data_IF_968755277365
#
_entry.id   IF_968755277365
#
_cell.length_a   1.000
_cell.length_b   1.000
_cell.length_c   1.000
_cell.angle_alpha   90.00
_cell.angle_beta   90.00
_cell.angle_gamma   90.00
#
_symmetry.space_group_name_H-M   'P 1'
#
loop_
_entity.id
_entity.type
_entity.pdbx_description
1 polymer ?
#
# COMPACT_ATOMS: atom_id res chain seq x y z
N UNK A 1 2.27 -17.78 -26.06
CA UNK A 1 3.58 -17.02 -26.14
C UNK A 1 4.70 -16.66 -24.95
N UNK A 2 5.70 -16.62 -25.31
CA UNK A 2 6.36 -16.57 -24.32
C UNK A 2 7.03 -15.57 -23.51
N UNK A 3 7.06 -16.08 -22.32
CA UNK A 3 6.71 -14.75 -20.96
C UNK A 3 7.83 -14.24 -20.82
N UNK A 4 9.11 -14.62 -21.42
CA UNK A 4 10.84 -13.66 -21.64
C UNK A 4 10.38 -12.77 -23.08
N UNK A 5 10.08 -13.03 -23.96
CA UNK A 5 10.22 -12.20 -24.89
C UNK A 5 8.89 -11.24 -24.68
N UNK A 6 8.13 -10.97 -23.99
CA UNK A 6 6.97 -10.05 -23.64
C UNK A 6 7.69 -9.03 -22.54
N UNK A 7 8.38 -9.59 -21.63
CA UNK A 7 9.38 -8.97 -20.72
C UNK A 7 10.62 -8.11 -21.49
N UNK A 8 10.80 -8.49 -22.14
CA UNK A 8 12.00 -7.56 -23.18
C UNK A 8 11.64 -6.55 -23.98
N UNK A 9 10.25 -6.72 -24.53
CA UNK A 9 9.71 -5.98 -25.46
C UNK A 9 9.46 -4.85 -24.25
N UNK A 10 8.51 -5.04 -23.24
CA UNK A 10 8.29 -4.44 -21.77
C UNK A 10 9.18 -3.63 -21.74
N UNK A 11 10.38 -3.84 -21.12
CA UNK A 11 11.66 -3.29 -21.04
C UNK A 11 12.22 -2.62 -21.93
N UNK A 12 12.36 -2.74 -22.96
CA UNK A 12 12.96 -1.77 -24.10
C UNK A 12 11.62 -0.89 -24.03
N UNK A 13 10.82 -0.82 -23.85
CA UNK A 13 10.14 -0.04 -24.37
C UNK A 13 9.79 1.51 -23.44
N UNK A 14 10.27 0.77 -22.06
CA UNK A 14 9.77 1.79 -20.83
C UNK A 14 11.77 2.29 -21.17
N UNK A 15 12.65 1.63 -21.02
CA UNK A 15 14.22 2.31 -21.51
C UNK A 15 14.12 3.49 -22.61
N UNK A 16 13.46 3.33 -24.08
CA UNK A 16 13.36 4.45 -24.80
C UNK A 16 12.44 5.48 -24.69
N UNK A 17 12.04 5.33 -23.33
CA UNK A 17 11.10 6.84 -23.17
C UNK A 17 9.29 6.74 -23.05
N UNK A 18 9.10 5.47 -22.96
CA UNK A 18 7.60 4.97 -22.43
C UNK A 18 7.19 4.98 -21.02
N UNK A 19 6.18 5.07 -21.05
CA UNK A 19 5.87 6.06 -19.40
C UNK A 19 5.49 4.37 -18.54
N UNK A 20 6.68 4.51 -17.83
CA UNK A 20 6.70 3.25 -17.00
C UNK A 20 4.99 3.15 -16.29
N UNK A 21 4.52 2.39 -16.27
CA UNK A 21 3.38 1.53 -16.12
C UNK A 21 3.58 1.59 -14.51
N UNK A 22 3.43 2.43 -13.88
CA UNK A 22 3.48 2.22 -12.50
C UNK A 22 2.85 0.85 -12.34
N UNK A 23 3.84 -0.09 -11.96
CA UNK A 23 2.62 -1.29 -11.55
C UNK A 23 2.11 -1.23 -10.04
N UNK A 24 1.09 -1.51 -9.92
CA UNK A 24 -0.32 -1.40 -8.66
C UNK A 24 0.28 -2.25 -8.07
N UNK A 25 1.26 -1.73 -7.09
CA UNK A 25 1.71 -2.30 -5.77
C UNK A 25 0.88 -3.15 -4.70
N UNK A 26 -0.26 -2.92 -5.07
CA UNK A 26 -0.67 -3.65 -4.11
C UNK A 26 -1.27 -3.15 -2.94
N UNK A 27 -0.54 -1.92 -2.82
CA UNK A 27 -1.24 -1.19 -1.57
C UNK A 27 -2.32 -0.96 -0.51
N UNK A 28 -3.28 -0.70 -1.83
CA UNK A 28 -4.12 -0.12 -1.40
C UNK A 28 -5.40 -0.65 -1.92
N UNK A 29 -6.64 -1.33 -1.31
CA UNK A 29 -7.70 -1.72 -1.25
C UNK A 29 -8.90 -1.83 -2.50
N UNK A 30 -9.42 -2.18 -3.44
CA UNK A 30 -10.20 -1.98 -4.14
C UNK A 30 -11.25 -0.93 -4.03
N UNK A 31 -11.59 -0.94 -2.24
CA UNK A 31 -12.79 -0.08 -2.04
C UNK A 31 -12.33 1.04 -1.74
N UNK A 32 -10.61 1.19 -1.42
CA UNK A 32 -10.10 2.31 -1.16
C UNK A 32 -9.75 3.59 -2.58
N UNK A 33 -9.52 2.49 -3.94
CA UNK A 33 -9.29 3.09 -4.82
C UNK A 33 -10.87 3.74 -5.57
N UNK A 34 -11.91 2.65 -5.57
CA UNK A 34 -12.84 3.07 -5.61
C UNK A 34 -13.54 4.32 -5.14
N UNK A 35 -13.37 4.59 -3.46
CA UNK A 35 -13.89 6.02 -2.97
C UNK A 35 -12.76 7.36 -3.62
N UNK A 36 -11.18 6.49 -3.91
CA UNK A 36 -10.77 7.84 -4.76
C UNK A 36 -11.14 8.20 -6.17
N UNK A 37 -11.85 7.16 -7.14
CA UNK A 37 -12.31 7.44 -8.09
C UNK A 37 -13.87 8.33 -8.15
N UNK A 38 -14.53 7.60 -6.83
CA UNK A 38 -15.73 8.91 -6.28
C UNK A 38 -15.68 10.12 -6.28
N UNK A 39 -14.33 10.27 -5.33
CA UNK A 39 -13.93 11.32 -4.96
C UNK A 39 -13.83 12.27 -6.37
N UNK A 40 -13.29 11.68 -7.32
CA UNK A 40 -12.58 12.55 -8.53
C UNK A 40 -13.65 12.74 -9.50
N UNK A 41 -14.08 11.76 -9.67
CA UNK A 41 -16.06 12.20 -10.30
C UNK A 41 -16.76 13.61 -9.62
N UNK A 42 -16.77 13.59 -8.46
CA UNK A 42 -17.06 14.55 -7.39
C UNK A 42 -17.19 16.04 -8.08
N UNK A 43 -18.42 16.48 -8.75
CA UNK A 43 -18.39 17.93 -9.49
C UNK A 43 -18.86 18.71 -8.10
N UNK A 44 -18.04 19.93 -7.72
CA UNK A 44 -18.13 20.49 -6.27
C UNK A 44 -18.96 21.65 -7.36
N UNK A 45 -20.69 22.05 -6.79
CA UNK A 45 -21.70 22.86 -6.75
C UNK A 45 -21.75 23.55 -6.03
N UNK A 46 -21.87 22.85 -5.02
CA UNK A 46 -22.28 23.51 -3.58
C UNK A 46 -21.76 23.62 -2.59
N UNK A 47 -22.58 24.15 -1.34
CA UNK A 47 -21.62 24.23 0.63
C UNK A 47 -21.70 22.29 0.52
N UNK A 48 -22.91 21.79 0.22
CA UNK A 48 -22.93 20.32 0.85
C UNK A 48 -21.74 19.52 -0.15
N UNK A 49 -21.73 19.74 -1.47
CA UNK A 49 -21.00 18.87 -2.39
C UNK A 49 -18.94 19.37 -1.70
N UNK A 50 -18.94 20.78 -1.23
CA UNK A 50 -17.69 20.84 -0.45
C UNK A 50 -17.52 19.67 0.62
N UNK A 51 -18.57 19.65 1.59
CA UNK A 51 -18.60 18.80 3.15
C UNK A 51 -18.22 17.30 2.45
N UNK A 52 -18.91 17.38 1.38
CA UNK A 52 -19.47 15.21 0.99
C UNK A 52 -17.45 14.91 0.53
N UNK A 53 -16.98 16.36 -0.34
CA UNK A 53 -15.75 16.21 -0.46
C UNK A 53 -14.79 15.97 0.45
N UNK A 54 -14.74 16.94 1.34
CA UNK A 54 -13.85 16.85 2.67
C UNK A 54 -14.47 15.84 3.42
N UNK A 55 -15.58 15.09 3.71
CA UNK A 55 -15.56 13.75 4.20
C UNK A 55 -15.09 12.82 3.83
N UNK A 56 -15.02 12.67 2.40
CA UNK A 56 -14.67 11.30 1.54
C UNK A 56 -12.57 11.72 1.66
N UNK A 57 -12.63 12.71 1.37
CA UNK A 57 -11.10 12.86 1.81
C UNK A 57 -10.38 12.35 3.04
N UNK A 58 -11.16 12.44 3.87
CA UNK A 58 -11.08 11.89 5.50
C UNK A 58 -10.76 10.62 5.30
N UNK A 59 -12.49 10.04 5.24
CA UNK A 59 -12.10 8.43 4.87
C UNK A 59 -11.01 7.70 3.69
N UNK A 60 -10.66 8.04 2.93
CA UNK A 60 -9.89 8.00 2.28
C UNK A 60 -8.47 8.18 2.65
N UNK A 61 -8.01 8.64 3.47
CA UNK A 61 -6.90 9.26 4.00
C UNK A 61 -7.01 7.85 4.96
N UNK A 62 -7.60 7.88 5.84
CA UNK A 62 -8.17 7.11 7.40
C UNK A 62 -7.60 5.43 6.47
N UNK A 63 -8.53 5.26 5.73
CA UNK A 63 -8.41 3.79 4.92
C UNK A 63 -6.75 3.36 4.05
N UNK A 64 -6.51 5.06 3.26
CA UNK A 64 -4.69 4.22 2.71
C UNK A 64 -4.18 4.30 4.07
N UNK A 65 -4.30 4.97 5.32
CA UNK A 65 -3.01 4.20 6.55
C UNK A 65 -3.69 2.82 6.62
N UNK A 66 -4.82 2.33 6.95
CA UNK A 66 -5.25 0.69 7.06
C UNK A 66 -4.21 -0.23 6.55
N UNK A 67 -5.04 0.55 4.78
CA UNK A 67 -4.41 -0.87 4.02
C UNK A 67 -3.36 -0.87 3.75
N UNK A 68 -2.11 0.41 3.81
CA UNK A 68 -0.61 -0.04 3.41
C UNK A 68 -0.33 -0.64 5.07
N UNK A 69 -0.64 0.11 6.20
CA UNK A 69 -0.71 -0.84 7.73
C UNK A 69 -0.71 -2.49 7.29
N UNK A 70 -1.29 -3.04 6.69
CA UNK A 70 -2.06 -4.43 6.24
C UNK A 70 -1.24 -5.16 5.86
N UNK A 71 -0.83 -4.49 4.03
CA UNK A 71 0.36 -4.80 3.35
C UNK A 71 1.25 -4.94 3.50
N UNK A 72 1.80 -3.57 5.08
CA UNK A 72 3.09 -3.77 5.54
C UNK A 72 3.22 -5.23 6.41
N UNK A 73 2.22 -5.44 7.59
CA UNK A 73 2.10 -6.64 8.21
C UNK A 73 2.45 -7.73 7.52
N UNK A 74 1.33 -7.75 6.13
CA UNK A 74 2.13 -9.06 5.23
C UNK A 74 2.81 -9.34 4.70
N UNK A 75 3.71 -8.74 4.77
CA UNK A 75 4.90 -8.74 4.42
C UNK A 75 5.89 -9.39 5.46
N UNK A 76 5.77 -8.53 6.73
CA UNK A 76 6.34 -8.99 7.84
C UNK A 76 6.39 -10.63 8.15
N UNK A 77 5.14 -10.75 8.03
CA UNK A 77 4.43 -12.10 8.24
C UNK A 77 5.05 -13.28 7.19
N UNK A 78 4.96 -13.18 6.41
CA UNK A 78 5.62 -14.12 5.33
C UNK A 78 7.13 -13.81 5.57
N UNK A 79 7.86 -12.72 5.52
CA UNK A 79 9.68 -12.98 5.56
C UNK A 79 9.46 -13.72 7.28
N UNK A 80 8.83 -13.21 7.84
CA UNK A 80 8.97 -13.78 9.43
C UNK A 80 8.47 -15.74 8.97
N UNK A 81 7.57 -15.85 8.51
CA UNK A 81 7.23 -17.67 7.75
C UNK A 81 8.45 -18.49 6.88
N UNK A 82 9.39 -17.39 6.29
CA UNK A 82 10.46 -17.77 5.01
C UNK A 82 11.90 -17.77 6.50
N UNK A 83 11.74 -17.47 7.75
CA UNK A 83 13.19 -17.88 8.53
C UNK A 83 14.17 -16.05 7.62
N UNK A 84 13.07 -15.19 7.90
CA UNK A 84 13.80 -13.92 7.21
C UNK A 84 14.31 -12.71 8.34
N UNK A 85 15.15 -12.11 8.17
CA UNK A 85 14.72 -10.76 9.02
C UNK A 85 13.93 -10.37 9.06
N UNK A 86 13.46 -9.74 9.97
CA UNK A 86 12.50 -8.62 10.02
C UNK A 86 13.46 -7.27 10.02
N UNK A 87 14.47 -7.07 10.46
CA UNK A 87 15.20 -5.43 10.71
C UNK A 87 15.57 -5.58 8.67
N UNK A 88 15.79 -6.41 7.79
CA UNK A 88 16.08 -6.34 6.70
C UNK A 88 14.77 -6.16 5.81
N UNK A 89 13.22 -6.67 6.44
CA UNK A 89 12.17 -6.45 5.57
C UNK A 89 11.69 -5.03 5.96
N UNK A 90 11.93 -4.56 7.23
CA UNK A 90 11.80 -3.32 7.54
C UNK A 90 12.19 -1.98 6.92
N UNK A 91 13.75 -2.75 6.45
CA UNK A 91 14.39 -1.18 6.05
C UNK A 91 13.98 -1.42 4.72
N UNK A 92 13.57 -2.59 3.76
CA UNK A 92 12.83 -2.12 2.07
C UNK A 92 11.79 -1.75 2.48
N UNK A 93 11.04 -1.50 3.57
CA UNK A 93 9.54 -0.94 3.50
C UNK A 93 9.52 0.61 3.94
N UNK A 94 10.35 1.19 4.38
CA UNK A 94 11.10 2.52 4.74
C UNK A 94 10.26 2.96 6.09
N UNK A 95 10.36 1.62 7.24
CA UNK A 95 9.47 1.77 8.05
C UNK A 95 10.26 2.24 9.23
N UNK A 96 10.01 3.43 9.61
CA UNK A 96 10.85 3.63 10.79
C UNK A 96 10.83 3.60 12.36
N UNK A 97 11.44 3.60 13.19
CA UNK A 97 11.62 2.73 14.49
C UNK A 97 10.08 3.11 15.43
N UNK A 98 10.13 4.38 14.93
CA UNK A 98 7.95 5.01 16.24
C UNK A 98 7.35 4.17 15.63
N UNK A 99 7.03 3.47 14.07
CA UNK A 99 6.19 2.68 13.49
C UNK A 99 5.65 1.26 14.13
N UNK A 100 6.87 1.10 15.27
CA UNK A 100 7.23 -0.39 15.27
C UNK A 100 5.83 -1.18 15.79
N UNK A 101 5.64 -0.69 16.44
CA UNK A 101 4.32 -0.94 17.61
C UNK A 101 3.40 -1.93 16.74
N UNK A 102 2.87 -2.86 17.62
CA UNK A 102 2.01 -4.47 17.05
C UNK A 102 2.04 -4.81 15.87
N UNK A 103 3.47 -6.16 15.52
CA UNK A 103 2.81 -7.14 15.70
C UNK A 103 2.02 -7.73 16.56
N UNK A 104 0.78 -7.85 16.67
CA UNK A 104 -0.11 -9.18 17.76
C UNK A 104 0.06 -10.78 16.85
N UNK A 105 0.20 -11.18 18.22
CA UNK A 105 0.32 -12.42 17.74
C UNK A 105 -1.38 -13.13 17.78
N UNK A 106 -1.50 -14.55 17.97
CA UNK A 106 -3.03 -14.94 17.26
C UNK A 106 -3.53 -14.43 18.74
N UNK A 107 -3.29 -14.50 20.33
CA UNK A 107 -3.55 -13.95 21.15
C UNK A 107 -3.49 -12.84 21.71
N UNK A 108 -3.28 -11.68 20.74
CA UNK A 108 -3.29 -10.08 20.82
C UNK A 108 -2.18 -9.54 21.55
N UNK A 109 -1.44 -10.12 22.02
CA UNK A 109 -0.09 -10.06 22.56
C UNK A 109 0.65 -8.83 21.27
N UNK A 110 0.98 -8.01 22.04
CA UNK A 110 2.45 -7.58 21.52
C UNK A 110 3.72 -8.50 21.24
N UNK A 111 4.43 -8.52 20.22
CA UNK A 111 5.66 -9.22 21.04
C UNK A 111 6.65 -8.61 20.57
N UNK A 112 7.01 -7.83 21.56
CA UNK A 112 8.20 -6.64 21.81
C UNK A 112 9.08 -8.13 22.41
N UNK A 113 9.90 -8.65 21.06
CA UNK A 113 11.17 -9.08 21.79
C UNK A 113 12.14 -8.33 20.98
N UNK A 114 13.07 -7.92 21.95
CA UNK A 114 14.49 -7.87 21.97
C UNK A 114 14.89 -6.20 21.85
N UNK A 115 14.99 -5.59 23.16
CA UNK A 115 16.44 -5.69 23.33
C UNK A 115 17.51 -6.29 23.82
#
# INVERSE_FOLDING_TARGET
MNDNLTSIITECAVEVGGKVVRQDTGKLSQETKNLINKRQSLKVSSKTDKIELAELSKLINRRKVCDVRKYNMKRIERALKNGGSIKAVKRKLGIGKSRMNALRDKEGKTTNQYG
#
